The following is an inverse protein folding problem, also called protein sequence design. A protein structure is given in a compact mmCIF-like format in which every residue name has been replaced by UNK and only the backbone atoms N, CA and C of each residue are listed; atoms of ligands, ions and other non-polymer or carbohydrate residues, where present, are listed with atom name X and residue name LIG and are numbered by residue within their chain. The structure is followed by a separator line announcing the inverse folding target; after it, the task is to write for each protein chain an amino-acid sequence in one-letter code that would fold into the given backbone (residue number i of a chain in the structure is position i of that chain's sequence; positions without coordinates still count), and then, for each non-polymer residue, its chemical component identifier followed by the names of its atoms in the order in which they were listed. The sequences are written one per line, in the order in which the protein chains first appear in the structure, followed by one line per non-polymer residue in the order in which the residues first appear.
data_IF_359874806987
#
_entry.id   IF_359874806987
#
_cell.length_a   1.000
_cell.length_b   1.000
_cell.length_c   1.000
_cell.angle_alpha   90.00
_cell.angle_beta   90.00
_cell.angle_gamma   90.00
#
_symmetry.space_group_name_H-M   'P 1'
#
loop_
_entity.id
_entity.type
_entity.pdbx_description
1 polymer ?
#
# COMPACT_ATOMS: atom_id res chain seq x y z
N UNK A 1 -13.39 -5.63 -13.15
CA UNK A 1 -11.93 -5.97 -13.59
C UNK A 1 -10.83 -4.78 -12.66
N UNK A 2 -10.53 -3.88 -13.53
CA UNK A 2 -9.46 -2.81 -13.16
C UNK A 2 -9.11 -2.84 -11.34
N UNK A 3 -10.46 -2.65 -10.78
CA UNK A 3 -10.18 -2.38 -9.34
C UNK A 3 -9.64 -3.48 -8.72
N UNK A 4 -10.05 -4.97 -9.16
CA UNK A 4 -9.56 -6.44 -8.69
C UNK A 4 -8.39 -6.56 -9.22
N UNK A 5 -7.69 -6.24 -10.29
CA UNK A 5 -6.23 -6.12 -10.89
C UNK A 5 -5.46 -5.48 -9.86
N UNK A 6 -5.74 -4.20 -9.30
CA UNK A 6 -5.37 -3.03 -8.54
C UNK A 6 -5.21 -3.84 -7.40
N UNK A 7 -6.04 -4.26 -6.50
CA UNK A 7 -5.89 -4.81 -5.77
C UNK A 7 -5.17 -6.34 -5.31
N UNK A 8 -4.99 -7.13 -6.37
CA UNK A 8 -4.05 -8.22 -6.21
C UNK A 8 -2.69 -7.70 -6.87
N UNK A 9 -2.73 -7.24 -7.56
CA UNK A 9 -1.17 -6.10 -7.69
C UNK A 9 -0.61 -5.51 -6.82
N UNK A 10 -0.91 -4.76 -5.59
CA UNK A 10 -1.04 -4.27 -4.51
C UNK A 10 -0.29 -5.31 -3.63
N UNK A 11 -1.29 -6.48 -3.28
CA UNK A 11 -0.72 -7.48 -2.70
C UNK A 11 0.17 -8.06 -3.28
N UNK A 12 0.65 -8.37 -4.32
CA UNK A 12 1.37 -9.13 -5.04
C UNK A 12 2.68 -8.50 -4.62
N UNK A 13 3.00 -7.26 -4.85
CA UNK A 13 3.85 -6.54 -4.85
C UNK A 13 4.71 -5.87 -3.52
N UNK A 14 3.49 -6.34 -2.38
CA UNK A 14 3.88 -5.72 -1.02
C UNK A 14 3.70 -6.64 -0.04
N UNK A 15 4.19 -6.09 1.18
CA UNK A 15 3.67 -6.81 2.30
C UNK A 15 2.35 -7.23 2.99
N UNK A 16 1.47 -6.41 1.82
CA UNK A 16 -0.10 -6.41 2.28
C UNK A 16 -0.58 -7.88 2.03
N UNK A 17 -1.50 -8.19 3.30
CA UNK A 17 -2.70 -9.29 3.24
C UNK A 17 -3.71 -8.62 3.07
N UNK A 18 -4.79 -9.79 2.21
CA UNK A 18 -5.94 -9.04 1.50
C UNK A 18 -6.91 -8.58 3.11
N UNK A 19 -6.69 -8.96 4.20
CA UNK A 19 -7.08 -8.42 5.27
C UNK A 19 -7.24 -7.22 5.99
N UNK A 20 -5.91 -7.07 5.57
CA UNK A 20 -5.24 -5.72 6.09
C UNK A 20 -5.52 -4.84 5.47
N UNK A 21 -5.36 -5.07 3.86
CA UNK A 21 -5.90 -3.82 2.92
C UNK A 21 -7.44 -3.59 3.30
N UNK A 22 -8.37 -4.61 3.10
CA UNK A 22 -9.47 -3.97 3.40
C UNK A 22 -9.85 -3.31 4.41
N UNK A 23 -9.14 -3.42 5.73
CA UNK A 23 -9.45 -2.52 6.80
C UNK A 23 -8.80 -0.80 6.53
N UNK A 24 -7.63 -1.31 5.69
CA UNK A 24 -7.05 -0.17 5.63
C UNK A 24 -7.66 1.13 4.73
N UNK A 25 -7.95 0.18 3.26
CA UNK A 25 -9.43 0.92 2.33
C UNK A 25 -10.33 1.90 2.66
N UNK A 26 -10.73 0.55 3.67
CA UNK A 26 -12.44 1.38 4.33
C UNK A 26 -11.79 2.52 4.73
N UNK A 27 -10.81 3.07 5.89
CA UNK A 27 -10.88 4.13 6.76
C UNK A 27 -10.31 4.82 5.38
N UNK A 28 -9.01 4.76 4.72
CA UNK A 28 -8.93 5.89 3.85
C UNK A 28 -9.41 6.17 2.41
N UNK A 29 -10.63 5.16 2.29
CA UNK A 29 -10.54 5.88 0.28
C UNK A 29 -11.87 6.54 0.94
N UNK A 30 -12.33 7.27 1.68
CA UNK A 30 -13.45 8.26 0.99
C UNK A 30 -13.20 9.24 1.60
N UNK A 31 -11.82 9.70 1.99
CA UNK A 31 -10.77 10.89 1.50
C UNK A 31 -10.10 10.96 0.36
N UNK A 32 -9.69 10.47 -0.31
CA UNK A 32 -8.90 9.34 -1.63
C UNK A 32 -9.71 9.95 -2.55
N UNK A 33 -11.25 9.43 -2.73
CA UNK A 33 -12.82 9.78 -3.44
C UNK A 33 -12.95 11.90 -3.07
N UNK A 34 -12.78 11.88 -2.26
CA UNK A 34 -13.38 13.72 -1.92
C UNK A 34 -12.37 14.69 -2.27
N UNK A 35 -11.11 13.75 -2.36
CA UNK A 35 -10.22 15.16 -2.79
C UNK A 35 -9.52 14.16 -4.00
N UNK A 36 -10.03 13.91 -4.99
CA UNK A 36 -9.92 13.73 -6.22
C UNK A 36 -8.56 12.65 -6.70
N UNK A 37 -8.21 12.08 -5.66
CA UNK A 37 -7.12 11.19 -5.58
C UNK A 37 -7.59 9.80 -6.16
N UNK A 38 -6.69 9.24 -6.70
CA UNK A 38 -7.17 7.56 -7.50
C UNK A 38 -6.95 6.75 -6.48
N UNK A 39 -7.35 5.06 -6.14
CA UNK A 39 -7.04 4.15 -5.52
C UNK A 39 -5.98 3.89 -5.87
N UNK A 40 -5.40 3.46 -6.90
CA UNK A 40 -3.94 4.04 -7.17
C UNK A 40 -3.25 4.56 -6.27
N UNK A 41 -3.13 5.84 -5.84
CA UNK A 41 -2.73 7.01 -5.07
C UNK A 41 -2.46 6.13 -3.85
N UNK A 42 -3.90 5.62 -2.85
CA UNK A 42 -4.03 4.98 -1.44
C UNK A 42 -3.46 3.51 -1.72
N UNK A 43 -3.45 2.87 -2.70
CA UNK A 43 -2.65 1.75 -3.11
C UNK A 43 -1.22 1.13 -2.71
N UNK A 44 -0.79 2.20 -3.60
CA UNK A 44 0.75 2.44 -3.79
C UNK A 44 1.53 2.71 -2.29
N UNK A 45 0.50 3.78 -1.78
CA UNK A 45 0.88 4.59 -0.39
C UNK A 45 1.08 3.78 1.09
N UNK A 46 -0.11 2.55 0.47
CA UNK A 46 -0.38 1.46 1.93
C UNK A 46 1.39 0.61 1.23
N UNK A 47 1.51 0.14 0.08
CA UNK A 47 2.33 -1.00 -0.30
C UNK A 47 3.38 -0.26 0.48
N UNK A 48 3.99 1.12 -0.04
CA UNK A 48 4.89 2.10 0.42
C UNK A 48 5.50 1.51 2.12
N UNK A 49 3.93 2.00 2.84
CA UNK A 49 4.31 2.21 3.98
C UNK A 49 4.34 0.74 5.03
N UNK A 50 3.45 -0.36 4.49
CA UNK A 50 3.79 -1.69 4.84
C UNK A 50 5.13 -2.25 4.44
N UNK A 51 5.74 -1.95 3.35
CA UNK A 51 7.11 -2.75 3.03
C UNK A 51 8.23 -1.68 4.01
N UNK A 52 8.00 -0.60 4.78
CA UNK A 52 8.65 0.24 6.31
C UNK A 52 7.66 -0.56 7.30
N UNK A 53 7.42 -1.59 7.71
CA UNK A 53 7.00 -2.19 8.55
C UNK A 53 6.15 -1.38 9.34
N UNK A 54 5.32 -0.56 8.68
CA UNK A 54 3.48 0.40 9.23
C UNK A 54 2.66 -0.83 9.06
N UNK A 55 1.87 -1.53 10.06
CA UNK A 55 0.67 -1.57 10.07
C UNK A 55 -0.04 -1.47 9.06
N UNK A 56 -0.74 -1.98 8.39
CA UNK A 56 -1.84 -1.52 7.11
C UNK A 56 -2.85 -0.79 8.16
N UNK A 57 -3.41 -1.14 9.05
CA UNK A 57 -4.88 0.03 9.74
C UNK A 57 -3.70 1.18 10.22
N UNK A 58 -2.63 1.40 10.53
CA UNK A 58 -1.68 2.21 10.67
C UNK A 58 -1.68 3.23 9.70
N UNK A 59 -1.34 2.62 8.56
CA UNK A 59 -0.56 2.98 7.39
C UNK A 59 -2.08 4.16 6.57
N UNK A 60 -3.35 3.18 6.95
CA UNK A 60 -4.64 3.83 6.57
C UNK A 60 -4.90 4.95 7.03
N UNK A 61 -4.58 4.62 8.13
CA UNK A 61 -4.88 6.28 9.40
C UNK A 61 -4.10 7.07 8.87
N UNK A 62 -3.08 6.92 8.77
CA UNK A 62 -1.73 8.06 8.74
C UNK A 62 -2.05 8.66 7.45
N UNK A 63 -2.48 8.12 6.48
CA UNK A 63 -2.31 8.60 4.79
C UNK A 63 -3.73 9.62 4.70
N UNK A 64 -4.82 8.88 5.76
CA UNK A 64 -6.15 9.92 5.69
C UNK A 64 -5.83 11.13 6.30
N UNK A 65 -5.13 10.89 7.54
CA UNK A 65 -4.53 11.93 7.84
C UNK A 65 -4.04 13.21 7.17
N UNK A 66 -3.07 12.22 6.89
CA UNK A 66 -2.47 13.07 6.33
C UNK A 66 -2.68 13.89 4.90
N UNK A 67 -3.34 13.50 4.21
CA UNK A 67 -4.58 13.86 3.19
C UNK A 67 -5.14 14.71 3.63
N UNK A 68 -6.33 14.62 4.33
CA UNK A 68 -7.32 15.52 4.92
C UNK A 68 -6.51 17.11 5.54
N UNK A 69 -5.20 17.03 5.76
CA UNK A 69 -4.18 18.28 6.70
C UNK A 69 -4.10 18.64 5.25
N UNK A 70 -2.94 18.34 4.32
CA UNK A 70 -2.96 18.45 2.72
C UNK A 70 -4.38 19.37 2.35
N UNK A 71 -5.25 18.90 2.37
CA UNK A 71 -6.44 19.34 1.82
C UNK A 71 -7.54 20.45 2.76
N UNK A 72 -6.97 20.37 4.10
CA UNK A 72 -7.21 21.76 5.09
C UNK A 72 -6.32 22.70 4.46
N UNK A 73 -5.16 22.52 4.04
CA UNK A 73 -4.19 23.78 3.68
C UNK A 73 -4.27 24.23 2.64
N UNK A 74 -5.61 23.97 1.99
CA UNK A 74 -6.23 24.61 0.47
C UNK A 74 -6.66 25.81 0.94
N UNK A 75 -6.08 27.08 0.87
CA UNK A 75 -6.76 28.24 1.24
C UNK A 75 -5.42 29.23 2.11
N UNK A 76 -5.72 29.29 3.55
CA UNK A 76 -4.36 29.91 3.79
C UNK A 76 -3.29 29.59 4.28
N UNK A 77 -3.38 28.53 4.17
CA UNK A 77 -1.96 27.42 4.38
C UNK A 77 -1.08 27.58 3.22
N UNK A 78 -2.25 27.20 1.84
CA UNK A 78 -1.20 27.07 0.44
C UNK A 78 -0.06 28.06 0.49
N UNK A 79 -0.03 29.26 1.23
CA UNK A 79 0.72 30.59 0.90
C UNK A 79 2.04 29.72 1.71
N UNK A 80 1.61 28.67 2.83
CA UNK A 80 2.92 28.75 3.46
C UNK A 80 4.02 27.71 2.76
N UNK A 81 3.45 26.78 1.87
CA UNK A 81 3.82 25.94 1.41
C UNK A 81 4.47 26.47 0.20
N UNK A 82 3.72 27.57 -0.83
CA UNK A 82 4.39 28.21 -1.76
C UNK A 82 5.68 29.19 -1.06
N UNK A 83 5.41 29.28 -0.16
CA UNK A 83 6.80 30.23 0.74
C UNK A 83 7.90 29.66 0.94
N UNK A 84 7.26 28.62 0.49
CA UNK A 84 8.52 27.26 1.57
C UNK A 84 9.38 26.66 -0.52
N UNK A 85 8.67 27.03 -1.50
CA UNK A 85 8.99 26.58 -2.90
C UNK A 85 8.52 25.17 -3.10
N UNK A 86 6.79 24.76 -2.31
CA UNK A 86 6.69 23.55 -2.38
C UNK A 86 4.73 23.56 -2.73
N UNK A 87 4.78 23.21 -4.15
CA UNK A 87 3.73 23.51 -4.83
C UNK A 87 2.70 22.34 -4.33
N UNK A 88 1.53 22.24 -3.92
CA UNK A 88 0.88 21.54 -3.75
C UNK A 88 -0.30 21.21 -4.33
N UNK A 89 -0.67 22.18 -5.03
CA UNK A 89 -2.13 22.81 -6.00
C UNK A 89 -1.74 22.55 -7.39
N UNK A 90 -2.76 22.39 -8.55
CA UNK A 90 -2.93 22.62 -9.67
C UNK A 90 -3.21 23.90 -9.91
N UNK A 91 -3.14 24.70 -11.36
CA UNK A 91 -3.33 25.51 -11.96
C UNK A 91 -4.85 25.99 -11.96
N UNK A 92 -5.27 25.16 -11.43
CA UNK A 92 -6.74 25.36 -11.05
C UNK A 92 -7.18 25.18 -9.62
N UNK A 93 -6.60 25.56 -8.60
CA UNK A 93 -6.34 25.45 -7.38
C UNK A 93 -6.73 23.57 -6.40
N UNK A 94 -7.01 22.92 -7.47
CA UNK A 94 -7.00 21.59 -6.89
C UNK A 94 -5.63 21.28 -6.38
N UNK A 95 -6.20 19.93 -5.30
CA UNK A 95 -4.64 19.16 -5.04
C UNK A 95 -4.51 18.49 -6.04
N UNK A 96 -3.03 18.75 -5.60
CA UNK A 96 -2.12 17.82 -6.57
C UNK A 96 -2.30 16.24 -6.30
N UNK A 97 -1.76 15.28 -6.96
CA UNK A 97 -2.20 13.67 -7.08
C UNK A 97 -1.15 13.26 -5.38
N UNK A 98 -1.25 12.52 -4.40
CA UNK A 98 -0.55 12.09 -3.48
C UNK A 98 1.53 11.90 -3.94
N UNK A 99 1.12 11.30 -5.00
CA UNK A 99 2.44 10.86 -5.64
C UNK A 99 3.40 12.22 -5.87
N UNK A 100 2.83 13.63 -6.45
CA UNK A 100 3.19 14.53 -7.01
C UNK A 100 3.60 15.27 -5.99
N UNK A 101 3.01 15.29 -4.33
CA UNK A 101 2.91 15.99 -2.98
C UNK A 101 4.18 15.70 -2.73
N UNK A 102 4.37 14.29 -2.92
CA UNK A 102 5.42 13.92 -1.92
C UNK A 102 6.82 13.83 -2.45
N UNK A 103 6.71 14.27 -4.47
CA UNK A 103 7.67 14.10 -4.94
C UNK A 103 8.49 15.74 -4.90
N UNK A 104 7.44 16.79 -4.84
CA UNK A 104 7.84 18.30 -4.51
C UNK A 104 8.33 18.18 -2.95
N UNK A 105 8.00 17.31 -2.17
CA UNK A 105 8.58 17.64 -0.87
C UNK A 105 10.06 17.10 -0.57
N UNK A 106 9.76 16.06 -1.62
CA UNK A 106 11.22 15.32 -1.73
C UNK A 106 12.32 16.21 -1.90
N UNK A 107 11.97 17.09 -3.35
CA UNK A 107 12.69 17.91 -3.99
C UNK A 107 13.36 18.61 -3.72
N UNK A 108 12.54 19.32 -2.41
CA UNK A 108 12.81 20.83 -1.69
C UNK A 108 13.62 20.22 -0.16
N UNK A 109 13.52 19.07 0.51
CA UNK A 109 13.94 18.60 1.36
C UNK A 109 15.38 18.01 1.22
N UNK A 110 15.19 17.41 -0.09
CA UNK A 110 16.56 16.41 -1.12
C UNK A 110 16.29 15.09 -0.13
N UNK A 111 16.99 13.92 -0.90
CA UNK A 111 17.58 12.64 -0.53
C UNK A 111 18.26 12.60 1.09
N UNK A 112 18.54 13.74 1.35
CA UNK A 112 19.66 14.03 2.79
C UNK A 112 18.70 15.16 3.72
N UNK A 113 17.20 15.14 3.60
CA UNK A 113 16.91 15.86 4.53
C UNK A 113 16.50 15.02 5.54
N UNK A 114 17.59 15.35 6.69
CA UNK A 114 16.98 14.66 7.75
C UNK A 114 15.77 14.60 8.58
N UNK A 115 15.40 13.02 8.38
CA UNK A 115 14.21 12.83 9.53
C UNK A 115 13.35 14.10 10.20
N UNK A 116 14.57 14.59 11.22
CA UNK A 116 14.26 15.87 11.95
C UNK A 116 13.60 16.40 11.57
N UNK A 117 14.77 17.26 10.49
CA UNK A 117 13.94 18.84 9.90
C UNK A 117 12.63 18.68 8.96
N UNK A 118 12.55 17.35 8.41
CA UNK A 118 11.17 17.23 7.70
C UNK A 118 10.27 16.82 8.60
N UNK A 119 10.60 15.87 9.63
CA UNK A 119 9.53 15.97 10.68
C UNK A 119 8.88 17.15 11.29
N UNK A 120 9.75 17.69 11.49
CA UNK A 120 9.36 19.14 12.75
C UNK A 120 8.81 19.55 11.90
N UNK A 121 9.09 19.95 9.97
CA UNK A 121 8.70 20.81 9.61
C UNK A 121 6.87 20.53 8.65
N UNK A 122 6.65 18.91 9.13
CA UNK A 122 5.47 18.23 8.85
C UNK A 122 4.54 18.34 10.31
N UNK A 123 5.30 17.94 11.51
CA UNK A 123 4.42 18.07 12.38
C UNK A 123 3.77 19.90 13.19
N UNK A 124 4.80 20.69 12.77
CA UNK A 124 4.18 22.02 13.15
C UNK A 124 2.93 22.46 11.95
N UNK A 125 2.65 21.61 10.78
CA UNK A 125 1.69 22.01 9.75
C UNK A 125 1.02 21.17 10.18
N UNK A 126 1.47 19.64 9.91
CA UNK A 126 0.18 18.45 9.83
C UNK A 126 0.55 17.90 11.41
N UNK A 127 -0.60 16.94 11.88
CA UNK A 127 -0.48 15.87 13.25
C UNK A 127 0.13 15.10 12.91
N UNK A 128 0.81 14.75 13.71
CA UNK A 128 2.02 13.64 14.08
C UNK A 128 1.71 12.46 13.04
N UNK A 129 0.35 12.31 13.67
CA UNK A 129 0.60 10.74 12.82
C UNK A 129 0.16 10.56 11.12
N UNK A 130 -0.31 11.72 10.63
CA UNK A 130 -0.30 11.87 9.11
C UNK A 130 1.43 12.60 8.87
N UNK A 131 2.06 12.68 9.86
CA UNK A 131 3.37 13.38 9.39
C UNK A 131 4.25 12.03 9.11
N UNK A 132 3.86 11.35 10.09
CA UNK A 132 4.88 9.64 10.31
C UNK A 132 4.42 9.02 8.49
N UNK A 133 3.18 8.86 8.53
CA UNK A 133 2.99 7.92 7.16
C UNK A 133 3.73 9.13 6.01
N UNK A 134 3.25 10.50 5.78
CA UNK A 134 3.70 11.12 4.79
C UNK A 134 5.38 11.57 4.55
N UNK A 135 6.11 11.13 5.84
CA UNK A 135 7.44 11.72 5.43
C UNK A 135 8.01 10.54 5.28
N UNK A 136 7.46 9.05 5.29
CA UNK A 136 7.70 8.10 5.09
C UNK A 136 7.49 7.85 3.27
N UNK A 137 6.09 8.14 3.06
CA UNK A 137 6.00 8.69 1.36
C UNK A 137 6.97 9.32 0.79
N UNK A 138 7.49 10.96 1.41
CA UNK A 138 8.36 11.51 0.82
C UNK A 138 9.96 11.12 0.58
N UNK A 139 10.23 10.14 1.56
CA UNK A 139 11.57 9.56 1.54
C UNK A 139 11.16 8.54 0.58
N UNK A 140 10.78 7.84 -0.32
CA UNK A 140 10.31 7.13 -0.83
C UNK A 140 9.75 7.46 -2.35
N UNK A 141 9.67 8.65 -2.40
CA UNK A 141 8.60 9.43 -3.20
C UNK A 141 8.92 9.00 -4.54
N UNK A 142 9.88 8.54 -5.37
CA UNK A 142 10.32 7.75 -6.37
C UNK A 142 9.87 6.05 -6.77
N UNK A 143 9.62 5.60 -5.69
CA UNK A 143 8.94 4.45 -5.69
C UNK A 143 7.25 4.26 -5.15
N UNK A 144 7.07 5.46 -4.39
CA UNK A 144 5.79 5.53 -4.69
C UNK A 144 5.36 5.61 -6.31
N UNK A 145 5.95 7.01 -6.77
CA UNK A 145 5.48 6.79 -7.92
C UNK A 145 5.20 5.76 -8.98
N UNK A 146 6.31 5.24 -9.07
CA UNK A 146 6.79 3.63 -9.94
C UNK A 146 5.24 2.56 -9.39
N UNK A 147 5.26 2.28 -8.21
CA UNK A 147 4.41 1.89 -7.76
C UNK A 147 2.98 2.04 -8.27
N UNK A 148 2.58 3.31 -8.08
CA UNK A 148 1.16 3.93 -8.24
C UNK A 148 0.98 3.94 -9.43
N UNK A 149 2.19 3.70 -10.80
CA UNK A 149 2.03 3.76 -12.14
C UNK A 149 1.65 2.56 -12.57
N UNK A 150 2.68 1.47 -11.82
CA UNK A 150 2.21 -0.02 -12.29
C UNK A 150 0.53 -0.42 -12.03
N UNK A 151 -0.04 0.24 -10.37
CA UNK A 151 -1.07 -0.43 -10.29
C UNK A 151 -2.18 0.56 -11.02
N UNK A 152 -1.87 1.62 -11.52
CA UNK A 152 -2.61 2.53 -12.23
C UNK A 152 -2.81 1.74 -13.78
N UNK A 153 -2.11 0.82 -14.45
CA UNK A 153 -2.16 -0.22 -15.36
C UNK A 153 -2.26 -1.11 -15.32
N UNK A 154 -2.58 -1.71 -13.85
CA UNK A 154 -2.83 -3.25 -13.58
C UNK A 154 -3.87 -3.84 -14.47
N UNK A 155 -3.56 -4.82 -15.22
CA UNK A 155 -4.62 -5.43 -15.81
C UNK A 155 -4.22 -7.08 -15.77
N UNK A 156 -5.23 -7.62 -15.89
CA UNK A 156 -5.00 -9.37 -15.50
C UNK A 156 -4.36 -9.62 -14.09
N UNK A 157 -4.37 -8.97 -13.08
CA UNK A 157 -3.41 -9.19 -12.22
C UNK A 157 -4.27 -10.25 -11.17
N UNK A 158 -5.56 -10.01 -11.16
CA UNK A 158 -6.83 -10.96 -10.47
C UNK A 158 -6.76 -11.84 -10.83
N UNK A 159 -7.05 -12.57 -12.20
CA UNK A 159 -6.83 -13.82 -13.01
C UNK A 159 -5.59 -14.38 -12.94
N UNK A 160 -4.72 -13.92 -12.92
CA UNK A 160 -3.38 -14.59 -12.19
C UNK A 160 -3.05 -14.96 -11.04
N UNK A 161 -3.50 -14.17 -10.00
CA UNK A 161 -3.36 -14.43 -8.92
C UNK A 161 -4.42 -15.99 -8.41
N UNK A 162 -5.88 -15.88 -9.25
CA UNK A 162 -6.62 -16.47 -8.84
C UNK A 162 -5.98 -17.92 -9.66
N UNK A 163 -5.51 -18.31 -10.42
CA UNK A 163 -4.94 -19.37 -11.10
C UNK A 163 -3.64 -19.89 -9.96
N UNK A 164 -3.12 -18.97 -9.88
CA UNK A 164 -1.78 -19.37 -8.50
C UNK A 164 -2.37 -19.92 -7.78
N UNK A 165 -3.45 -19.05 -6.96
CA UNK A 165 -4.33 -19.87 -5.79
C UNK A 165 -4.58 -21.56 -5.92
N UNK A 166 -5.50 -21.49 -7.32
CA UNK A 166 -6.05 -22.74 -8.06
C UNK A 166 -4.62 -23.99 -7.83
N UNK A 167 -3.59 -23.40 -8.42
CA UNK A 167 -2.18 -24.29 -8.78
C UNK A 167 -1.94 -25.05 -7.50
N UNK A 168 -2.01 -23.78 -6.41
CA UNK A 168 -1.20 -24.26 -5.19
C UNK A 168 -2.45 -24.94 -3.92
N UNK A 169 -3.70 -24.89 -4.52
CA UNK A 169 -4.53 -25.46 -3.94
C UNK A 169 -4.46 -27.59 -4.60
N UNK A 170 -4.66 -27.23 -5.85
CA UNK A 170 -4.45 -28.23 -6.47
C UNK A 170 -3.20 -29.02 -5.99
N UNK A 171 -2.13 -28.46 -5.79
CA UNK A 171 -0.95 -29.31 -5.11
C UNK A 171 -1.36 -29.82 -4.01
N UNK A 172 -1.58 -29.13 -3.31
CA UNK A 172 -1.84 -29.22 -1.47
C UNK A 172 -2.78 -30.49 -1.60
N UNK A 173 -3.62 -30.93 -2.72
CA UNK A 173 -4.50 -31.94 -2.27
C UNK A 173 -4.32 -33.44 -3.16
N UNK A 174 -3.18 -32.72 -3.90
CA UNK A 174 -2.38 -34.30 -4.65
C UNK A 174 -1.46 -34.63 -3.50
N UNK A 175 -0.74 -33.68 -2.77
CA UNK A 175 0.04 -33.75 -1.46
C UNK A 175 -0.21 -34.70 -0.77
N UNK A 176 -2.04 -33.95 -0.28
CA UNK A 176 -2.46 -35.15 1.12
C UNK A 176 -3.21 -36.41 0.32
N UNK A 177 -3.29 -36.37 -0.82
CA UNK A 177 -4.08 -37.78 -1.45
C UNK A 177 -2.96 -38.88 -1.30
N UNK A 178 -1.52 -38.10 -1.33
CA UNK A 178 -0.43 -38.90 -2.22
C UNK A 178 -0.14 -39.64 -0.20
N UNK A 179 0.08 -38.56 0.61
CA UNK A 179 0.12 -38.74 2.02
C UNK A 179 -0.95 -39.86 2.93
N UNK A 180 -1.98 -39.87 2.53
CA UNK A 180 -3.12 -40.86 2.82
C UNK A 180 -2.63 -42.00 2.17
N UNK A 181 -2.80 -42.09 1.15
CA UNK A 181 -2.38 -43.67 0.48
C UNK A 181 -1.39 -44.06 0.80
N UNK A 182 -0.15 -43.21 1.13
CA UNK A 182 0.85 -43.52 2.05
C UNK A 182 0.80 -44.28 3.27
N UNK A 183 -0.14 -43.78 4.06
CA UNK A 183 -0.39 -44.44 5.62
C UNK A 183 -1.37 -45.56 5.15
N UNK A 184 -2.10 -45.92 4.25
CA UNK A 184 -3.32 -47.00 4.06
C UNK A 184 -2.38 -48.15 3.55
N UNK A 185 -1.11 -48.08 2.67
CA UNK A 185 -0.09 -49.02 2.76
C UNK A 185 0.80 -49.18 3.80
N UNK A 186 1.06 -48.23 4.17
CA UNK A 186 2.34 -48.89 5.64
C UNK A 186 1.05 -49.75 6.71
N UNK A 187 -0.61 -48.89 6.83
CA UNK A 187 -1.16 -50.19 7.79
C UNK A 187 -1.24 -51.48 7.01
N UNK A 188 -1.84 -51.74 5.98
CA UNK A 188 -1.41 -52.76 5.41
C UNK A 188 -0.02 -53.99 5.49
N UNK A 189 0.90 -53.17 5.55
CA UNK A 189 2.45 -53.58 5.09
C UNK A 189 2.38 -54.33 6.65
N UNK A 190 1.82 -53.86 8.16
CA UNK A 190 2.14 -53.69 9.02
C UNK A 190 0.99 -54.91 9.48
N UNK A 191 -0.30 -55.21 9.22
CA UNK A 191 -1.13 -56.60 9.59
C UNK A 191 -0.55 -57.83 8.77
N UNK A 192 0.31 -57.65 7.37
CA UNK A 192 0.72 -58.82 6.63
C UNK A 192 2.31 -59.87 7.66
N UNK A 193 3.16 -58.72 7.99
CA UNK A 193 4.02 -59.24 9.01
C UNK A 193 3.73 -59.42 10.21
N UNK A 194 2.04 -59.44 10.96
CA UNK A 194 2.17 -59.72 12.16
C UNK A 194 1.67 -61.66 12.39
N UNK A 195 1.55 -62.20 10.93
CA UNK A 195 0.85 -63.52 10.59
C UNK A 195 2.30 -64.48 10.27
N UNK A 196 3.18 -64.12 10.67
CA UNK A 196 4.36 -65.35 10.82
C UNK A 196 4.72 -66.05 12.05
#
# INVERSE_FOLDING_TARGET
AKLADQFALAINESLLEYQDLASAVKFAMPFFVSTNQGVEQLLGGLAILTDRALEAGIAGRGLRQALAELAESLGDNTRKFQEMGINITDSSGNLLQMTEIAQEFNKHFGEAANDTELLTTLISDLNVRGATAFVHLVQNADEFAEVTEKLANAQGDSARMAEKQMESLSNQIIVTKSAIIGAFLFSEAQEDGTRG
#
